data_IF_566162247810
#
_entry.id   IF_566162247810
#
_cell.length_a   1.000
_cell.length_b   1.000
_cell.length_c   1.000
_cell.angle_alpha   90.00
_cell.angle_beta   90.00
_cell.angle_gamma   90.00
#
_symmetry.space_group_name_H-M   'P 1'
#
loop_
_entity.id
_entity.type
_entity.pdbx_description
1 polymer ?
#
# COMPACT_ATOMS: atom_id res chain seq x y z
N UNK A 1 -44.17 -25.74 9.11
CA UNK A 1 -43.27 -24.12 8.56
C UNK A 1 -42.63 -23.99 9.67
N UNK A 2 -40.82 -25.01 10.09
CA UNK A 2 -40.13 -23.91 10.90
C UNK A 2 -39.22 -24.71 10.52
N UNK A 3 -38.66 -24.21 9.41
CA UNK A 3 -37.14 -24.85 8.82
C UNK A 3 -36.05 -23.62 8.31
N UNK A 4 -35.60 -22.32 9.41
CA UNK A 4 -35.25 -21.44 9.20
C UNK A 4 -34.27 -21.04 10.79
N UNK A 5 -33.73 -21.69 11.46
CA UNK A 5 -32.84 -21.45 12.40
C UNK A 5 -31.50 -21.97 11.84
N UNK A 6 -31.00 -22.92 11.44
CA UNK A 6 -30.30 -23.45 11.14
C UNK A 6 -28.83 -22.96 10.13
N UNK A 7 -29.40 -21.51 9.62
CA UNK A 7 -28.30 -21.06 8.36
C UNK A 7 -27.66 -19.36 9.05
N UNK A 8 -28.11 -19.55 10.07
CA UNK A 8 -27.56 -18.25 10.55
C UNK A 8 -26.94 -17.92 11.31
N UNK A 9 -26.07 -19.21 12.25
CA UNK A 9 -25.19 -19.15 12.78
C UNK A 9 -23.81 -19.49 11.94
N UNK A 10 -24.03 -20.01 11.05
CA UNK A 10 -22.01 -20.02 10.33
C UNK A 10 -21.83 -18.67 9.66
N UNK A 11 -22.65 -17.78 9.04
CA UNK A 11 -21.98 -16.29 8.47
C UNK A 11 -21.94 -15.25 9.95
N UNK A 12 -22.11 -15.69 10.96
CA UNK A 12 -21.88 -14.63 12.22
C UNK A 12 -20.47 -14.86 12.33
N UNK A 13 -19.98 -16.40 12.38
CA UNK A 13 -18.75 -16.85 12.80
C UNK A 13 -17.35 -16.37 11.61
N UNK A 14 -18.25 -16.03 10.29
CA UNK A 14 -17.09 -16.28 9.35
C UNK A 14 -16.62 -14.06 8.94
N UNK A 15 -17.86 -13.99 9.44
CA UNK A 15 -17.30 -12.13 9.86
C UNK A 15 -16.68 -11.77 10.71
N UNK A 16 -16.29 -12.91 11.86
CA UNK A 16 -15.07 -11.97 13.08
C UNK A 16 -13.52 -12.54 13.25
N UNK A 17 -13.46 -13.27 11.68
CA UNK A 17 -12.02 -13.77 11.13
C UNK A 17 -11.09 -12.63 10.34
N UNK A 18 -12.08 -11.59 10.14
CA UNK A 18 -11.16 -10.50 9.25
C UNK A 18 -10.56 -9.31 10.52
N UNK A 19 -9.96 -9.75 11.20
CA UNK A 19 -9.25 -8.47 12.08
C UNK A 19 -8.13 -9.24 12.78
N UNK A 20 -7.44 -10.09 11.93
CA UNK A 20 -5.79 -10.28 12.37
C UNK A 20 -5.28 -9.50 10.88
N UNK A 21 -4.59 -8.39 12.05
CA UNK A 21 -3.10 -7.78 11.71
C UNK A 21 -3.39 -6.49 11.42
N UNK A 22 -3.11 -5.34 12.18
CA UNK A 22 -2.83 -4.13 11.86
C UNK A 22 -1.70 -3.43 12.71
N UNK A 23 -1.75 -4.33 13.65
CA UNK A 23 -0.43 -3.87 14.85
C UNK A 23 0.97 -4.02 14.39
N UNK A 24 1.51 -3.26 13.75
CA UNK A 24 2.96 -2.46 13.45
C UNK A 24 3.10 -1.10 12.50
N UNK A 25 1.88 -1.10 12.14
CA UNK A 25 2.38 0.49 10.37
C UNK A 25 2.42 1.52 11.71
N UNK A 26 2.32 1.35 12.58
CA UNK A 26 2.41 2.62 13.62
C UNK A 26 3.69 3.88 13.62
N UNK A 27 4.89 2.84 13.31
CA UNK A 27 5.89 3.50 13.33
C UNK A 27 6.81 3.22 12.17
N UNK A 28 6.29 2.68 11.08
CA UNK A 28 6.77 2.76 9.74
C UNK A 28 6.76 3.61 8.45
N UNK A 29 7.82 3.74 7.83
CA UNK A 29 7.80 4.52 6.41
C UNK A 29 6.68 3.79 5.87
N UNK A 30 5.72 4.70 4.94
CA UNK A 30 4.87 4.57 4.07
C UNK A 30 4.39 5.25 2.95
N UNK A 31 4.19 4.42 1.56
CA UNK A 31 3.97 5.09 0.48
C UNK A 31 2.39 5.04 0.01
N UNK A 32 1.97 6.05 0.20
CA UNK A 32 0.73 6.08 -0.42
C UNK A 32 0.34 6.47 -1.88
N UNK A 33 0.29 5.52 -2.76
CA UNK A 33 -0.47 5.80 -4.56
C UNK A 33 -1.62 6.46 -4.85
N UNK A 34 -1.66 6.94 -5.64
CA UNK A 34 -3.41 7.64 -5.97
C UNK A 34 -3.73 6.98 -7.16
N UNK A 35 -4.46 6.80 -7.75
CA UNK A 35 -5.01 6.11 -9.34
C UNK A 35 -5.14 7.46 -10.10
N UNK A 36 -6.09 8.58 -9.43
CA UNK A 36 -5.49 9.92 -10.29
C UNK A 36 -6.62 10.00 -11.03
N UNK A 37 -7.48 11.13 -11.73
CA UNK A 37 -8.24 11.44 -12.76
C UNK A 37 -7.55 11.15 -14.58
N UNK A 38 -7.59 9.88 -15.04
CA UNK A 38 -7.50 9.81 -16.30
C UNK A 38 -5.16 9.51 -15.48
N UNK A 39 -5.01 9.31 -14.79
CA UNK A 39 -4.05 8.71 -14.37
C UNK A 39 -3.08 9.89 -13.63
N UNK A 40 -3.99 11.04 -13.37
CA UNK A 40 -2.97 11.96 -12.43
C UNK A 40 -3.76 12.65 -11.41
N UNK A 41 -3.17 13.39 -10.61
CA UNK A 41 -3.24 13.71 -9.39
C UNK A 41 -3.35 13.05 -7.92
N UNK A 42 -3.28 13.51 -7.06
CA UNK A 42 -3.70 12.81 -5.68
C UNK A 42 -5.25 12.48 -5.04
N UNK A 43 -6.08 12.27 -6.28
CA UNK A 43 -7.69 11.33 -6.08
C UNK A 43 -7.71 10.49 -6.40
N UNK A 44 -8.83 10.08 -5.82
CA UNK A 44 -9.56 8.40 -6.21
C UNK A 44 -9.19 7.19 -5.34
N UNK A 45 -9.17 6.21 -5.80
CA UNK A 45 -8.59 5.18 -5.48
C UNK A 45 -7.38 4.79 -4.32
N UNK A 46 -6.69 4.87 -3.12
CA UNK A 46 -5.89 5.17 -2.98
C UNK A 46 -5.06 3.07 -2.59
N UNK A 47 -3.59 3.25 -2.76
CA UNK A 47 -3.19 1.85 -2.45
C UNK A 47 -1.86 2.68 -1.14
N UNK A 48 -1.36 1.88 -0.20
CA UNK A 48 -0.61 1.73 0.92
C UNK A 48 0.06 1.11 1.15
N UNK A 49 1.66 1.07 0.81
CA UNK A 49 2.24 0.31 0.83
C UNK A 49 3.64 0.66 2.59
N UNK A 50 3.54 -0.47 2.87
CA UNK A 50 4.77 -0.53 3.76
C UNK A 50 5.93 -0.99 4.17
N UNK A 51 6.62 -0.67 5.01
CA UNK A 51 7.71 -1.60 4.82
C UNK A 51 8.31 -2.71 5.25
N UNK A 52 9.08 -3.81 4.67
CA UNK A 52 9.76 -5.32 4.86
C UNK A 52 9.58 -6.20 3.63
N UNK A 53 8.85 -5.55 2.44
CA UNK A 53 9.05 -6.63 1.74
C UNK A 53 8.68 -5.32 -0.16
N UNK A 54 9.28 -6.26 -0.69
CA UNK A 54 8.49 -5.66 -1.99
C UNK A 54 6.97 -5.54 -3.15
N UNK A 55 6.73 -4.37 -3.00
CA UNK A 55 5.46 -4.24 -3.84
C UNK A 55 5.41 -3.46 -4.92
N UNK A 56 4.22 -4.59 -5.65
CA UNK A 56 3.88 -4.02 -7.07
C UNK A 56 2.91 -2.62 -6.72
N UNK A 57 3.05 -1.48 -7.39
CA UNK A 57 2.18 -0.53 -7.68
C UNK A 57 1.41 -0.44 -8.68
N UNK A 58 -0.09 -0.32 -8.67
CA UNK A 58 -1.08 -0.75 -9.22
C UNK A 58 -1.37 1.31 -10.01
N UNK A 59 -1.05 1.88 -9.15
CA UNK A 59 -2.06 3.45 -9.00
C UNK A 59 -0.60 4.60 -9.47
N UNK A 60 -0.68 5.08 -10.48
CA UNK A 60 0.51 5.83 -10.89
C UNK A 60 0.06 7.46 -10.68
N UNK A 61 -1.19 7.63 -10.35
CA UNK A 61 -1.64 9.36 -10.93
C UNK A 61 -1.06 10.07 -9.79
N UNK A 62 -0.39 9.37 -8.48
CA UNK A 62 0.58 10.76 -7.68
C UNK A 62 0.73 9.84 -6.88
N UNK A 63 1.54 10.29 -5.60
CA UNK A 63 1.66 9.72 -4.13
C UNK A 63 2.02 10.50 -3.58
N UNK A 64 2.23 9.83 -1.94
CA UNK A 64 2.76 10.50 -1.05
C UNK A 64 3.71 9.46 0.04
N UNK A 65 5.06 10.05 0.49
CA UNK A 65 5.77 9.32 1.05
C UNK A 65 5.78 10.09 2.70
N UNK A 66 5.37 9.24 3.34
CA UNK A 66 5.53 9.74 4.98
C UNK A 66 6.68 8.74 5.03
N UNK A 67 7.42 9.73 5.79
CA UNK A 67 8.86 9.05 6.48
C UNK A 67 9.03 9.11 7.81
N UNK A 68 9.14 7.55 8.21
CA UNK A 68 9.45 7.69 9.97
C UNK A 68 10.64 7.20 9.83
N UNK A 69 10.75 5.90 9.27
CA UNK A 69 12.06 4.93 9.61
C UNK A 69 12.45 4.21 7.54
N UNK A 70 13.32 4.17 7.63
CA UNK A 70 13.72 4.29 5.67
C UNK A 70 13.81 4.95 5.43
N UNK A 71 13.94 4.84 3.80
CA UNK A 71 13.53 5.39 2.56
C UNK A 71 12.85 4.12 1.83
N UNK A 72 12.31 5.19 0.78
CA UNK A 72 11.52 4.22 -0.31
C UNK A 72 12.34 4.14 -1.42
N UNK A 73 12.90 2.88 -1.55
CA UNK A 73 13.30 2.61 -2.64
C UNK A 73 11.97 2.43 -4.42
N UNK A 74 12.76 3.06 -5.36
CA UNK A 74 11.41 2.72 -6.32
C UNK A 74 12.51 2.40 -7.88
N UNK A 75 11.72 1.50 -8.28
CA UNK A 75 12.14 0.82 -9.25
C UNK A 75 11.01 0.75 -10.63
N UNK A 76 12.01 0.59 -11.81
CA UNK A 76 11.14 0.22 -12.94
C UNK A 76 10.23 -0.68 -13.30
N UNK A 77 11.20 -1.70 -12.37
CA UNK A 77 10.93 -3.02 -12.83
C UNK A 77 9.08 -3.59 -11.28
N UNK A 78 8.75 -4.26 -11.87
CA UNK A 78 7.04 -5.12 -10.48
C UNK A 78 7.74 -5.64 -9.85
N UNK A 79 8.96 -5.82 -9.63
CA UNK A 79 9.45 -7.15 -8.67
C UNK A 79 10.85 -6.78 -7.85
N UNK A 80 11.15 -5.40 -7.86
CA UNK A 80 11.88 -4.57 -7.09
C UNK A 80 13.09 -5.03 -7.59
N UNK A 81 13.26 -5.96 -8.49
CA UNK A 81 14.69 -6.29 -9.15
C UNK A 81 15.64 -5.00 -9.95
N UNK A 82 16.61 -5.48 -9.73
CA UNK A 82 17.82 -4.61 -10.53
C UNK A 82 17.68 -3.33 -9.70
N UNK A 83 18.59 -1.98 -10.92
CA UNK A 83 18.84 -0.98 -9.46
C UNK A 83 17.65 -0.44 -9.29
N UNK A 84 17.75 0.56 -8.37
CA UNK A 84 17.09 1.58 -7.75
C UNK A 84 17.33 2.81 -8.76
N UNK A 85 15.63 3.37 -9.21
CA UNK A 85 15.75 4.70 -10.19
C UNK A 85 15.26 5.59 -9.40
N UNK A 86 15.05 5.80 -8.02
CA UNK A 86 14.50 6.66 -7.49
C UNK A 86 15.14 6.38 -5.64
N UNK A 87 15.50 7.38 -4.99
CA UNK A 87 15.40 7.01 -3.62
C UNK A 87 14.41 8.02 -2.52
N UNK A 88 13.42 7.62 -2.25
CA UNK A 88 12.34 8.93 -1.55
C UNK A 88 13.18 9.09 0.21
N UNK A 89 13.96 9.69 0.28
CA UNK A 89 14.31 9.88 1.92
C UNK A 89 14.30 10.93 2.88
N UNK A 90 12.78 11.81 2.30
CA UNK A 90 11.88 12.40 3.21
C UNK A 90 10.17 12.95 2.86
N UNK A 91 9.70 13.62 3.76
CA UNK A 91 8.37 13.32 3.37
C UNK A 91 8.05 13.95 1.85
N UNK A 92 7.56 13.08 0.95
CA UNK A 92 7.28 13.46 -0.32
C UNK A 92 5.92 13.25 -1.22
N UNK A 93 5.48 14.60 -1.47
CA UNK A 93 4.19 14.71 -2.05
C UNK A 93 3.79 15.41 -4.08
N UNK A 94 3.79 14.31 -4.25
CA UNK A 94 4.11 14.59 -5.73
C UNK A 94 1.98 14.19 -6.40
N UNK A 95 1.53 14.99 -7.13
CA UNK A 95 0.56 14.56 -7.59
C UNK A 95 0.25 14.78 -9.13
N UNK A 96 1.52 14.39 -9.77
CA UNK A 96 1.97 13.80 -11.12
C UNK A 96 2.08 12.46 -11.59
N UNK A 97 1.94 12.41 -12.38
CA UNK A 97 2.24 10.88 -12.82
C UNK A 97 3.67 10.06 -12.50
N UNK A 98 3.97 9.28 -12.01
CA UNK A 98 4.97 8.70 -11.84
C UNK A 98 4.97 7.56 -12.82
N UNK A 99 6.58 6.65 -13.09
CA UNK A 99 6.88 5.78 -13.85
C UNK A 99 7.42 4.65 -13.27
N UNK A 100 7.56 4.34 -12.03
CA UNK A 100 8.00 3.63 -10.89
C UNK A 100 6.65 2.15 -10.83
N UNK A 101 7.25 0.97 -11.12
CA UNK A 101 6.25 -0.18 -10.94
C UNK A 101 6.33 -0.52 -9.76
N UNK A 102 7.26 -0.55 -8.96
CA UNK A 102 7.24 -1.35 -7.43
C UNK A 102 8.11 -0.30 -6.60
N UNK A 103 7.87 -0.55 -5.43
CA UNK A 103 8.73 -0.08 -4.03
C UNK A 103 9.22 -1.69 -3.40
N UNK A 104 10.32 -0.95 -2.22
CA UNK A 104 10.79 -1.47 -1.20
C UNK A 104 10.95 -0.65 -0.72
N UNK A 105 10.64 -0.86 0.74
CA UNK A 105 10.67 -0.10 2.02
C UNK A 105 11.54 -0.86 2.80
N UNK A 106 12.68 -1.02 3.14
CA UNK A 106 13.42 -1.76 4.70
C UNK A 106 12.91 -1.09 6.02
N UNK A 107 12.08 -1.69 6.48
CA UNK A 107 12.13 -1.61 8.09
C UNK A 107 13.17 -1.26 8.64
N UNK A 108 12.87 -0.23 9.47
CA UNK A 108 14.05 -0.45 10.88
C UNK A 108 14.15 -1.59 11.62
N UNK A 109 15.44 -1.79 11.88
CA UNK A 109 15.67 -2.84 12.75
C UNK A 109 15.19 -2.86 14.51
#
# INVERSE_FOLDING_TARGET
>A
MTTIIFKASILVLAAALVMISISNVANASTLTTFQGLDGRGCIGNVETHGCGQCHAIAYHGGFYFLKVDGSALMYKTSDCSGSTDKVLSDDEWHCDNFSWNSVFIPCSA
#
